data_IF_373079795812
#
_entry.id   IF_373079795812
#
_cell.length_a   1.000
_cell.length_b   1.000
_cell.length_c   1.000
_cell.angle_alpha   90.00
_cell.angle_beta   90.00
_cell.angle_gamma   90.00
#
_symmetry.space_group_name_H-M   'P 1'
#
loop_
_entity.id
_entity.type
_entity.pdbx_description
1 polymer ?
#
# COMPACT_ATOMS: atom_id res chain seq x y z
N UNK A 1 -2.29 20.10 -12.39
CA UNK A 1 -1.95 19.28 -11.67
C UNK A 1 -1.12 17.62 -11.93
N UNK A 2 0.65 17.94 -11.69
CA UNK A 2 1.08 17.10 -12.15
C UNK A 2 0.87 15.09 -12.06
N UNK A 3 -0.04 15.10 -10.69
CA UNK A 3 -0.14 13.84 -10.58
C UNK A 3 -1.19 13.55 -11.33
N UNK A 4 -2.25 14.07 -11.64
CA UNK A 4 -3.18 13.81 -12.32
C UNK A 4 -2.89 13.26 -13.80
N UNK A 5 -1.48 14.13 -14.54
CA UNK A 5 -0.65 13.99 -15.45
C UNK A 5 -0.12 12.87 -15.74
N UNK A 6 0.58 12.77 -14.44
CA UNK A 6 1.49 11.43 -14.54
C UNK A 6 0.39 10.13 -14.23
N UNK A 7 -0.47 10.24 -13.73
CA UNK A 7 -1.80 9.21 -13.64
C UNK A 7 -2.34 8.73 -15.20
N UNK A 8 -2.41 10.08 -15.92
CA UNK A 8 -3.52 9.61 -17.03
C UNK A 8 -2.16 9.04 -18.37
N UNK A 9 -0.84 9.45 -17.97
CA UNK A 9 0.24 8.73 -18.65
C UNK A 9 0.25 7.51 -18.35
N UNK A 10 -0.13 7.24 -17.19
CA UNK A 10 0.45 5.67 -16.70
C UNK A 10 -0.76 4.60 -17.56
N UNK A 11 -1.92 5.73 -17.34
CA UNK A 11 -3.12 4.69 -17.96
C UNK A 11 -2.90 4.20 -19.24
N UNK A 12 -2.81 5.32 -20.47
CA UNK A 12 -2.13 5.37 -21.49
C UNK A 12 -0.74 4.24 -21.83
N UNK A 13 0.32 4.22 -21.48
CA UNK A 13 0.96 3.25 -21.25
C UNK A 13 0.83 2.33 -21.09
N UNK A 14 0.38 1.82 -19.88
CA UNK A 14 -0.43 0.51 -19.33
C UNK A 14 -1.31 -0.12 -20.35
N UNK A 15 -2.20 0.56 -20.95
CA UNK A 15 -3.37 -0.06 -22.43
C UNK A 15 -2.51 0.23 -23.46
N UNK A 16 -1.54 0.55 -23.37
CA UNK A 16 -0.71 0.38 -24.90
C UNK A 16 -0.20 -1.12 -25.25
N UNK A 17 -0.31 -1.32 -26.36
CA UNK A 17 0.58 -2.96 -26.77
C UNK A 17 2.00 -2.15 -27.12
N UNK A 18 2.44 -2.08 -26.10
CA UNK A 18 3.94 -1.96 -26.08
C UNK A 18 4.92 -3.44 -26.16
N UNK A 19 5.93 -4.07 -27.61
CA UNK A 19 7.07 -4.63 -27.06
C UNK A 19 7.52 -4.47 -26.17
N UNK A 20 8.37 -5.54 -25.49
CA UNK A 20 8.45 -6.05 -23.71
C UNK A 20 8.06 -5.30 -22.87
N UNK A 21 6.48 -4.88 -23.17
CA UNK A 21 5.78 -4.63 -21.77
C UNK A 21 6.19 -4.98 -20.05
N UNK A 22 6.66 -6.44 -20.17
CA UNK A 22 6.69 -6.88 -18.85
C UNK A 22 8.25 -6.20 -18.27
N UNK A 23 9.06 -5.91 -18.95
CA UNK A 23 10.90 -5.56 -18.35
C UNK A 23 10.49 -4.03 -18.52
N UNK A 24 9.01 -3.28 -19.30
CA UNK A 24 8.83 -2.18 -18.89
C UNK A 24 8.55 -1.71 -17.30
N UNK A 25 7.43 -2.45 -17.45
CA UNK A 25 6.94 -2.97 -15.76
C UNK A 25 7.47 -3.14 -14.85
N UNK A 26 8.50 -4.21 -14.91
CA UNK A 26 9.33 -4.49 -13.57
C UNK A 26 10.30 -3.07 -13.98
N UNK A 27 10.78 -2.65 -14.83
CA UNK A 27 11.69 -1.49 -14.70
C UNK A 27 11.01 -0.09 -13.81
N UNK A 28 10.12 -0.21 -14.27
CA UNK A 28 8.83 0.95 -13.42
C UNK A 28 8.48 0.87 -11.93
N UNK A 29 8.34 -0.15 -11.60
CA UNK A 29 8.21 -1.24 -10.35
C UNK A 29 9.46 -0.61 -9.47
N UNK A 30 10.69 -0.91 -10.23
CA UNK A 30 12.49 -0.79 -9.26
C UNK A 30 12.09 0.89 -9.24
N UNK A 31 11.76 1.48 -10.10
CA UNK A 31 11.64 2.77 -10.01
C UNK A 31 11.26 3.79 -9.01
N UNK A 32 9.38 3.04 -8.76
CA UNK A 32 8.68 3.06 -7.69
C UNK A 32 8.72 2.84 -6.28
N UNK A 33 9.87 1.80 -6.18
CA UNK A 33 9.94 1.20 -4.92
C UNK A 33 11.56 2.07 -4.68
N UNK A 34 12.37 2.35 -5.49
CA UNK A 34 13.27 3.85 -5.09
C UNK A 34 12.87 5.41 -4.81
N UNK A 35 11.85 5.42 -5.67
CA UNK A 35 11.24 6.97 -5.37
C UNK A 35 10.45 6.41 -3.88
N UNK A 36 9.93 5.80 -4.02
CA UNK A 36 9.23 5.73 -2.32
C UNK A 36 9.68 5.62 -1.09
N UNK A 37 11.28 5.15 -1.44
CA UNK A 37 12.23 5.13 -0.47
C UNK A 37 12.82 6.45 -0.10
N UNK A 38 13.07 7.28 -1.10
CA UNK A 38 13.81 8.50 -1.10
C UNK A 38 12.85 9.55 -0.58
N UNK A 39 11.57 9.15 -0.56
CA UNK A 39 10.17 10.21 -0.36
C UNK A 39 10.75 9.75 0.88
N UNK A 40 10.08 8.72 1.60
CA UNK A 40 9.91 8.33 3.07
C UNK A 40 10.93 8.98 3.68
N UNK A 41 12.21 8.88 3.30
CA UNK A 41 13.06 9.44 3.86
C UNK A 41 13.35 11.04 3.70
N UNK A 42 13.07 11.76 2.37
CA UNK A 42 12.84 13.00 2.29
C UNK A 42 11.50 13.82 3.95
N UNK A 43 10.45 12.80 3.88
CA UNK A 43 9.26 13.45 4.79
C UNK A 43 10.13 13.05 5.89
N UNK A 44 10.47 11.89 6.39
CA UNK A 44 11.05 12.15 7.97
C UNK A 44 12.15 13.08 8.24
N UNK A 45 12.79 13.63 7.54
CA UNK A 45 13.78 14.74 7.66
C UNK A 45 13.17 16.23 7.66
N UNK A 46 12.04 16.29 7.25
CA UNK A 46 11.51 17.36 7.36
C UNK A 46 10.66 17.51 8.63
N UNK A 47 10.79 16.59 9.26
CA UNK A 47 10.03 16.33 10.99
C UNK A 47 10.70 16.90 11.89
N UNK A 48 9.85 18.08 12.61
CA UNK A 48 10.50 17.87 13.69
C UNK A 48 9.89 17.21 15.01
N UNK A 49 10.88 16.42 15.46
CA UNK A 49 10.50 15.17 16.61
C UNK A 49 9.45 16.30 18.31
N UNK A 50 10.61 17.26 18.12
CA UNK A 50 10.04 17.98 19.04
C UNK A 50 8.74 19.00 19.53
N UNK A 51 7.94 19.12 17.66
CA UNK A 51 6.99 19.72 17.74
C UNK A 51 5.88 18.55 17.27
N UNK A 52 6.32 17.46 17.28
CA UNK A 52 5.30 16.04 17.09
C UNK A 52 4.87 15.88 18.91
N UNK A 53 5.11 16.10 20.01
CA UNK A 53 5.48 15.54 21.12
C UNK A 53 4.20 16.63 21.83
N UNK A 54 3.92 17.68 21.34
CA UNK A 54 2.67 18.56 22.02
C UNK A 54 0.78 18.19 20.93
N UNK A 55 0.87 17.68 20.07
CA UNK A 55 0.36 17.12 19.19
C UNK A 55 0.24 15.61 19.13
N UNK A 56 0.80 14.68 20.11
CA UNK A 56 0.81 13.13 19.69
C UNK A 56 -0.29 12.92 20.63
N UNK A 57 -1.08 13.21 21.46
CA UNK A 57 -2.07 13.08 22.40
C UNK A 57 -3.48 12.93 21.46
N UNK A 58 -3.86 14.58 20.70
CA UNK A 58 -5.01 14.66 19.61
C UNK A 58 -4.49 13.68 18.50
N UNK A 59 -3.13 13.57 17.99
CA UNK A 59 -2.84 12.71 16.75
C UNK A 59 -3.35 11.72 16.94
N UNK A 60 -2.61 10.86 18.38
CA UNK A 60 -2.96 9.34 18.76
C UNK A 60 -4.92 9.47 18.67
N UNK A 61 -5.67 10.17 19.36
CA UNK A 61 -6.90 10.45 19.55
C UNK A 61 -7.48 9.81 18.27
N UNK A 62 -6.97 10.83 17.30
CA UNK A 62 -7.61 11.06 15.65
C UNK A 62 -7.44 9.62 14.78
N UNK A 63 -5.92 9.24 15.32
CA UNK A 63 -5.85 7.93 15.08
C UNK A 63 -6.33 6.55 14.80
N UNK A 64 -6.56 6.42 16.22
CA UNK A 64 -7.30 5.71 16.58
C UNK A 64 -8.52 5.37 16.61
N UNK A 65 -9.52 6.78 16.52
CA UNK A 65 -10.59 6.56 15.88
C UNK A 65 -11.30 6.51 14.51
N UNK A 66 -10.18 6.75 13.37
CA UNK A 66 -9.91 6.55 11.80
C UNK A 66 -9.87 5.42 11.85
N UNK A 67 -8.86 4.38 12.18
CA UNK A 67 -8.50 3.07 11.91
C UNK A 67 -9.79 2.38 12.57
N UNK A 68 -10.11 2.60 14.32
CA UNK A 68 -11.51 1.79 14.30
C UNK A 68 -12.86 1.81 14.20
N UNK A 69 -13.06 3.14 13.94
CA UNK A 69 -14.56 3.64 13.48
C UNK A 69 -14.75 4.02 11.74
N UNK A 70 -14.01 5.30 11.74
CA UNK A 70 -14.19 5.87 10.21
C UNK A 70 -13.93 4.80 9.36
N UNK A 71 -12.70 3.63 9.53
CA UNK A 71 -12.28 3.22 8.19
C UNK A 71 -13.50 1.69 7.65
N UNK A 72 -13.75 1.21 9.80
CA UNK A 72 -14.42 0.16 9.13
C UNK A 72 -16.08 -0.03 8.72
N UNK A 73 -16.70 1.73 9.32
CA UNK A 73 -17.55 2.29 8.54
C UNK A 73 -17.77 2.82 7.43
N UNK A 74 -16.61 3.07 6.57
CA UNK A 74 -16.43 3.67 4.99
C UNK A 74 -16.62 2.14 4.63
N UNK A 75 -15.55 1.16 4.82
CA UNK A 75 -15.86 -0.30 4.30
C UNK A 75 -16.85 -0.91 4.32
N UNK A 76 -17.57 -1.06 4.91
CA UNK A 76 -18.92 -1.76 5.33
C UNK A 76 -19.95 -0.90 4.52
N UNK A 77 -19.78 0.11 4.27
CA UNK A 77 -21.06 1.25 3.67
C UNK A 77 -20.56 0.86 2.20
N UNK A 78 -19.75 0.72 1.80
CA UNK A 78 -19.21 0.88 0.00
C UNK A 78 -19.41 -0.81 -0.15
N UNK A 79 -19.03 -1.47 0.74
CA UNK A 79 -19.50 -3.01 0.51
C UNK A 79 -20.75 -3.55 0.47
N UNK A 80 -21.60 -2.82 1.42
CA UNK A 80 -23.26 -2.85 1.34
C UNK A 80 -23.91 -3.82 0.21
N UNK A 81 -23.15 -3.24 -1.45
CA UNK A 81 -24.33 -3.43 -2.44
C UNK A 81 -24.08 -4.40 -2.60
N UNK A 82 -22.48 -5.36 -2.52
CA UNK A 82 -21.35 -6.84 -2.64
C UNK A 82 -21.86 -8.01 -1.58
N UNK A 83 -22.71 -8.23 -1.43
CA UNK A 83 -23.84 -9.30 -0.53
C UNK A 83 -22.62 -10.62 -0.62
N UNK A 84 -22.12 -10.62 -1.39
CA UNK A 84 -20.93 -12.02 -1.75
C UNK A 84 -20.05 -12.08 -1.16
N UNK A 85 -19.73 -10.65 -0.48
CA UNK A 85 -17.95 -10.60 0.25
C UNK A 85 -18.48 -10.85 2.11
N UNK A 86 -17.74 -12.23 2.14
CA UNK A 86 -17.70 -12.44 3.65
C UNK A 86 -17.99 -11.58 4.48
N UNK A 87 -18.21 -10.86 5.65
CA UNK A 87 -17.67 -10.46 6.78
C UNK A 87 -16.43 -10.32 7.68
N UNK A 88 -16.12 -11.34 7.36
CA UNK A 88 -14.41 -11.61 7.49
C UNK A 88 -13.62 -11.14 6.59
N UNK A 89 -13.96 -10.79 5.27
CA UNK A 89 -13.14 -10.36 4.32
C UNK A 89 -13.45 -8.68 4.62
N UNK A 90 -14.52 -8.30 4.40
CA UNK A 90 -15.13 -6.97 5.01
C UNK A 90 -13.80 -6.24 6.00
N UNK A 91 -14.41 -7.17 6.95
CA UNK A 91 -12.99 -6.28 8.38
C UNK A 91 -11.80 -6.48 8.04
N UNK A 92 -11.28 -7.65 7.36
CA UNK A 92 -9.71 -7.57 6.74
C UNK A 92 -9.41 -6.08 5.82
N UNK A 93 -10.09 -6.49 5.03
CA UNK A 93 -9.88 -5.46 4.23
C UNK A 93 -10.38 -3.94 4.93
N UNK A 94 -11.05 -3.48 5.83
CA UNK A 94 -11.02 -2.22 6.75
C UNK A 94 -9.43 -2.29 7.53
N UNK A 95 -8.93 -3.54 7.91
CA UNK A 95 -7.52 -3.25 9.23
C UNK A 95 -6.93 -3.27 7.75
N UNK A 96 -6.52 -3.50 7.15
CA UNK A 96 -5.20 -3.77 5.53
C UNK A 96 -5.35 -2.08 5.13
N UNK A 97 -6.21 -1.21 5.35
CA UNK A 97 -5.88 -0.40 4.46
C UNK A 97 -5.23 1.21 5.18
N UNK A 98 -3.36 0.42 4.84
CA UNK A 98 -2.74 1.23 4.89
C UNK A 98 -2.65 2.57 4.12
N UNK A 99 -2.07 3.72 4.75
CA UNK A 99 -1.92 4.82 4.62
C UNK A 99 -0.18 5.00 4.07
N UNK A 100 -0.54 6.07 1.91
CA UNK A 100 0.50 5.67 1.95
C UNK A 100 0.81 6.84 2.02
N UNK A 101 2.26 7.63 1.34
CA UNK A 101 2.87 9.07 1.70
C UNK A 101 2.12 10.20 1.42
N UNK A 102 0.56 9.58 0.38
CA UNK A 102 0.08 10.24 -0.23
C UNK A 102 -0.88 12.06 0.76
N UNK A 103 -1.15 11.41 1.99
CA UNK A 103 -1.36 12.31 2.36
C UNK A 103 -0.75 13.40 3.30
N UNK A 104 0.55 12.74 4.05
CA UNK A 104 1.44 13.51 4.27
C UNK A 104 2.04 14.37 2.83
N UNK A 105 2.34 14.27 1.30
CA UNK A 105 2.77 15.10 0.75
C UNK A 105 1.48 16.16 0.61
N UNK A 106 0.24 15.81 0.44
CA UNK A 106 -1.23 16.85 0.61
C UNK A 106 -0.88 17.68 1.79
N UNK A 107 -0.14 17.44 2.91
CA UNK A 107 0.19 18.19 4.24
C UNK A 107 1.11 19.04 4.05
N UNK A 108 1.90 18.96 2.84
CA UNK A 108 2.83 19.96 2.61
C UNK A 108 2.43 21.34 1.69
N UNK A 109 1.34 21.36 1.18
CA UNK A 109 0.26 22.06 0.43
C UNK A 109 0.41 23.39 1.38
N UNK A 110 -0.77 23.40 2.33
CA UNK A 110 -0.80 24.42 3.34
C UNK A 110 0.58 25.15 3.88
N UNK A 111 1.83 24.31 4.35
CA UNK A 111 3.04 24.76 4.16
C UNK A 111 3.73 25.78 3.07
N UNK A 112 3.58 25.30 1.68
CA UNK A 112 3.67 26.07 0.58
C UNK A 112 3.35 27.29 0.57
N UNK A 113 1.70 27.29 0.68
CA UNK A 113 1.09 28.72 0.54
C UNK A 113 1.09 29.12 1.76
N UNK A 114 1.87 29.10 2.79
CA UNK A 114 2.34 29.94 4.18
C UNK A 114 0.98 30.31 4.99
N UNK A 115 0.04 29.21 5.07
CA UNK A 115 -1.13 29.50 6.00
C UNK A 115 -1.17 28.95 7.36
N UNK A 116 -1.94 30.00 7.62
CA UNK A 116 -1.87 29.85 9.50
C UNK A 116 -1.45 28.88 10.47
N UNK A 117 -0.79 27.98 11.01
CA UNK A 117 -0.83 26.78 11.66
C UNK A 117 -0.47 25.57 10.48
N UNK A 118 0.07 25.92 9.55
CA UNK A 118 0.35 24.84 8.64
C UNK A 118 1.44 23.70 9.04
N UNK A 119 2.47 24.01 9.88
CA UNK A 119 3.17 23.22 10.61
C UNK A 119 2.00 22.09 11.33
N UNK A 120 1.30 22.54 12.44
CA UNK A 120 0.34 22.07 12.94
C UNK A 120 -0.50 21.12 12.08
N UNK A 121 -0.74 21.59 11.09
CA UNK A 121 -1.86 20.26 10.41
C UNK A 121 -0.69 19.32 9.44
N UNK A 122 0.42 19.49 9.38
CA UNK A 122 1.25 18.83 9.19
C UNK A 122 1.95 17.63 10.14
N UNK A 123 2.43 18.44 10.75
CA UNK A 123 2.25 17.35 12.06
C UNK A 123 1.51 16.34 12.69
N UNK A 124 0.30 17.06 12.38
CA UNK A 124 -1.01 15.83 12.66
C UNK A 124 -0.97 14.97 11.75
N UNK A 125 -1.04 15.09 10.52
CA UNK A 125 -1.29 14.30 9.43
C UNK A 125 -0.08 13.37 9.43
N UNK A 126 1.19 13.74 9.61
CA UNK A 126 2.78 13.24 9.48
C UNK A 126 2.41 12.03 10.86
N UNK A 127 1.74 12.57 11.65
CA UNK A 127 1.75 11.44 13.57
C UNK A 127 1.02 10.73 12.93
N UNK A 128 -0.13 11.04 12.70
CA UNK A 128 -1.39 10.09 12.00
C UNK A 128 -0.91 8.83 10.90
N UNK A 129 -0.53 9.38 10.26
CA UNK A 129 0.49 8.43 9.07
C UNK A 129 1.37 7.63 9.79
N UNK A 130 2.14 8.03 10.49
CA UNK A 130 3.32 7.10 10.56
C UNK A 130 2.81 6.09 11.91
N UNK A 131 1.45 6.26 12.75
CA UNK A 131 1.06 5.34 13.98
C UNK A 131 0.39 4.39 12.73
N UNK A 132 -0.87 4.53 12.06
CA UNK A 132 -1.26 4.25 11.12
C UNK A 132 -0.23 3.03 10.38
N UNK A 133 1.04 3.04 9.92
CA UNK A 133 1.85 2.52 9.16
C UNK A 133 2.48 1.69 10.65
N UNK A 134 3.06 2.13 11.68
CA UNK A 134 3.17 1.25 12.79
C UNK A 134 2.51 0.14 12.84
N UNK A 135 1.41 0.68 13.47
CA UNK A 135 0.01 -0.33 14.13
C UNK A 135 -0.29 -0.83 12.75
N UNK A 136 -1.11 -0.72 11.57
CA UNK A 136 -1.86 -1.72 10.90
C UNK A 136 -0.62 -2.85 9.70
N UNK A 137 0.67 -2.22 9.90
CA UNK A 137 2.07 -2.75 9.18
C UNK A 137 2.18 -3.93 9.65
N UNK A 138 2.75 -3.65 11.05
CA UNK A 138 3.19 -4.86 12.20
C UNK A 138 1.74 -5.87 12.36
N UNK A 139 0.79 -5.66 12.36
CA UNK A 139 -0.52 -6.39 12.68
C UNK A 139 -1.29 -7.06 11.42
N UNK A 140 -1.07 -7.09 10.14
CA UNK A 140 -1.35 -7.11 8.78
C UNK A 140 -1.89 -8.45 8.67
N UNK A 141 -0.30 -9.13 8.89
CA UNK A 141 -0.16 -11.05 8.94
C UNK A 141 -0.88 -11.45 10.22
N UNK A 142 -0.87 -11.11 11.42
CA UNK A 142 -1.56 -11.25 12.35
C UNK A 142 -3.26 -11.69 12.22
N UNK A 143 -3.65 -10.40 11.47
CA UNK A 143 -4.97 -10.15 11.19
C UNK A 143 -5.28 -11.22 10.42
N UNK A 144 -4.54 -11.63 9.14
CA UNK A 144 -4.88 -11.99 8.03
C UNK A 144 -5.24 -13.91 9.01
N UNK A 145 -3.77 -14.41 9.42
CA UNK A 145 -3.98 -15.50 10.32
C UNK A 145 -5.38 -15.74 11.16
N UNK A 146 -5.41 -14.48 11.72
CA UNK A 146 -6.84 -14.71 12.94
C UNK A 146 -8.66 -14.53 12.25
N UNK A 147 -8.28 -13.85 11.04
CA UNK A 147 -9.34 -13.64 10.35
C UNK A 147 -9.58 -15.18 9.16
N UNK A 148 -8.92 -16.63 9.44
CA UNK A 148 -8.43 -16.99 8.44
C UNK A 148 -8.40 -16.57 6.99
N UNK A 149 -7.80 -15.94 6.69
CA UNK A 149 -7.41 -15.42 5.42
C UNK A 149 -6.12 -15.93 4.51
N UNK A 150 -5.68 -16.39 4.97
CA UNK A 150 -4.33 -17.27 5.11
C UNK A 150 -4.77 -18.61 4.15
N UNK A 151 -4.48 -19.04 2.77
CA UNK A 151 -4.46 -20.27 2.35
C UNK A 151 -3.61 -21.10 2.26
N UNK A 152 -3.64 -21.91 3.13
CA UNK A 152 -2.14 -22.58 3.91
C UNK A 152 -2.11 -23.95 2.96
N UNK A 153 -2.51 -23.88 1.55
CA UNK A 153 -2.80 -25.02 0.70
C UNK A 153 -1.90 -25.13 -0.18
N UNK A 154 -0.86 -23.58 -0.71
CA UNK A 154 0.26 -24.19 -0.95
C UNK A 154 1.69 -23.11 0.00
N UNK A 155 2.43 -24.62 0.29
CA UNK A 155 3.53 -23.85 0.98
C UNK A 155 3.96 -22.89 -0.10
N UNK A 156 4.97 -22.13 0.10
CA UNK A 156 5.54 -21.35 -0.75
C UNK A 156 6.70 -21.74 -1.12
N UNK A 157 6.39 -23.18 -2.05
CA UNK A 157 7.63 -23.88 -2.94
C UNK A 157 7.76 -22.63 -3.85
N UNK A 158 8.74 -22.02 -3.87
CA UNK A 158 9.60 -21.24 -4.87
C UNK A 158 9.01 -21.89 -6.80
N UNK A 159 7.58 -21.97 -6.56
CA UNK A 159 6.90 -21.06 -7.97
C UNK A 159 8.13 -20.30 -8.39
N UNK A 160 9.03 -20.40 -8.99
CA UNK A 160 8.92 -19.79 -9.89
C UNK A 160 8.18 -19.66 -11.37
N UNK A 161 7.32 -19.01 -11.00
CA UNK A 161 6.19 -18.94 -11.96
C UNK A 161 6.54 -19.27 -13.23
N UNK A 162 6.15 -20.62 -13.41
CA UNK A 162 6.72 -20.51 -15.46
C UNK A 162 6.07 -19.37 -16.28
N UNK A 163 5.40 -18.86 -15.88
CA UNK A 163 5.00 -17.19 -16.55
C UNK A 163 6.14 -16.01 -16.18
N UNK A 164 6.97 -16.18 -15.13
CA UNK A 164 7.87 -15.51 -14.95
C UNK A 164 9.47 -15.59 -16.50
N UNK A 165 9.69 -16.86 -16.59
CA UNK A 165 10.31 -17.15 -17.57
C UNK A 165 10.12 -16.40 -18.74
N UNK A 166 11.36 -15.61 -19.47
CA UNK A 166 11.12 -15.34 -21.01
C UNK A 166 10.96 -16.63 -21.75
N UNK A 167 10.11 -16.10 -23.05
CA UNK A 167 9.73 -17.08 -23.64
C UNK A 167 10.53 -17.81 -24.44
N UNK A 168 12.15 -16.94 -24.75
CA UNK A 168 12.88 -18.09 -25.20
C UNK A 168 13.64 -19.17 -24.04
N UNK A 169 13.08 -19.34 -23.07
CA UNK A 169 13.54 -20.52 -21.97
C UNK A 169 12.30 -20.92 -21.99
N UNK A 170 10.90 -20.56 -21.90
CA UNK A 170 9.84 -21.48 -21.87
C UNK A 170 9.91 -22.39 -23.00
N UNK A 171 10.01 -21.99 -23.97
CA UNK A 171 10.69 -23.15 -25.25
C UNK A 171 10.88 -24.62 -24.74
N UNK A 172 12.43 -24.04 -24.30
CA UNK A 172 13.08 -25.09 -24.30
C UNK A 172 12.81 -26.03 -23.00
N UNK A 173 11.61 -25.63 -21.76
CA UNK A 173 11.31 -26.23 -20.69
C UNK A 173 10.20 -27.36 -21.09
N UNK A 174 10.43 -28.49 -20.74
CA UNK A 174 9.33 -29.39 -20.92
C UNK A 174 9.16 -29.60 -19.17
N UNK A 175 8.09 -29.87 -18.58
CA UNK A 175 7.51 -29.78 -17.28
C UNK A 175 7.17 -31.23 -17.43
N UNK A 176 7.99 -32.07 -16.80
CA UNK A 176 7.58 -33.69 -16.22
C UNK A 176 7.05 -33.95 -14.97
N UNK A 177 5.80 -34.56 -14.80
CA UNK A 177 5.32 -34.59 -13.71
C UNK A 177 6.22 -36.15 -13.71
N UNK A 178 6.76 -36.08 -12.43
CA UNK A 178 7.55 -37.22 -11.54
C UNK A 178 6.71 -38.01 -10.85
N UNK A 179 5.79 -39.53 -11.40
CA UNK A 179 5.04 -39.80 -10.90
C UNK A 179 5.56 -40.69 -9.55
N UNK A 180 5.22 -40.46 -8.36
CA UNK A 180 5.91 -41.61 -7.54
C UNK A 180 6.69 -42.58 -7.32
N UNK A 181 6.08 -43.44 -8.39
CA UNK A 181 6.48 -44.86 -8.65
C UNK A 181 7.95 -44.97 -9.52
N UNK A 182 8.91 -44.69 -8.87
CA UNK A 182 10.44 -45.28 -9.32
C UNK A 182 11.26 -45.61 -7.85
#
# INVERSE_FOLDING_TARGET
NGYLAVYLAGLVIGNSKMPHHRSTTTFFDGIAWLAQLVMFLTLGLLVNPTELLPVAGIGLLIAVAMILIARPATVYLCLLPFRKISGRAKAYVSWVGLRGAVPIIFATYPLIAGINNANLIFNIVFFITIMSLVIQGTTVGYMAGKLRMVDDSEPAALSFSFEELPDEIKSTLSETEVTADM
#
